data_IF_961578508963
#
_entry.id   IF_961578508963
#
_cell.length_a   1.000
_cell.length_b   1.000
_cell.length_c   1.000
_cell.angle_alpha   90.00
_cell.angle_beta   90.00
_cell.angle_gamma   90.00
#
_symmetry.space_group_name_H-M   'P 1'
#
loop_
_entity.id
_entity.type
_entity.pdbx_description
1 polymer ?
#
# COMPACT_ATOMS: atom_id res chain seq x y z
N UNK A 1 -27.46 -17.86 -1.11
CA UNK A 1 -27.70 -16.48 -1.94
C UNK A 1 -26.81 -15.28 -1.90
N UNK A 2 -26.20 -14.90 -2.48
CA UNK A 2 -25.23 -13.60 -2.48
C UNK A 2 -26.37 -12.52 -1.37
N UNK A 3 -25.55 -11.93 -0.81
CA UNK A 3 -25.87 -10.86 0.30
C UNK A 3 -27.56 -9.65 -0.40
N UNK A 4 -26.46 -8.99 -1.58
CA UNK A 4 -27.16 -8.52 -2.65
C UNK A 4 -28.76 -8.52 -3.07
N UNK A 5 -28.47 -10.03 -3.77
CA UNK A 5 -30.06 -10.82 -4.07
C UNK A 5 -30.95 -10.98 -3.05
N UNK A 6 -30.63 -11.30 -1.77
CA UNK A 6 -31.33 -11.51 0.22
C UNK A 6 -31.94 -9.97 -0.59
N UNK A 7 -31.16 -8.97 0.04
CA UNK A 7 -31.69 -7.50 -0.36
C UNK A 7 -32.91 -7.01 -0.98
N UNK A 8 -32.59 -7.32 -2.41
CA UNK A 8 -33.35 -7.03 -3.36
C UNK A 8 -34.59 -7.84 -3.51
N UNK A 9 -34.94 -8.80 -2.71
CA UNK A 9 -36.46 -9.83 -2.58
C UNK A 9 -36.95 -8.65 -1.63
N UNK A 10 -36.20 -8.06 -0.90
CA UNK A 10 -37.39 -7.15 0.40
C UNK A 10 -37.20 -5.56 -0.24
N UNK A 11 -36.89 -5.57 -1.48
CA UNK A 11 -36.57 -4.38 -2.35
C UNK A 11 -35.83 -3.24 -1.47
N UNK A 12 -34.96 -3.83 -0.89
CA UNK A 12 -33.52 -3.03 -0.30
C UNK A 12 -31.85 -3.61 -0.93
N UNK A 13 -31.67 -2.18 -1.29
CA UNK A 13 -30.51 -1.92 -1.83
C UNK A 13 -29.24 -2.13 -1.15
N UNK A 14 -28.34 -2.63 -1.15
CA UNK A 14 -27.01 -3.26 -0.69
C UNK A 14 -26.18 -1.57 -0.72
N UNK A 15 -26.29 -0.96 0.31
CA UNK A 15 -25.23 -0.31 1.02
C UNK A 15 -24.06 -0.26 1.95
N UNK A 16 -22.97 0.69 2.03
CA UNK A 16 -22.10 0.56 2.75
C UNK A 16 -22.00 0.19 3.90
N UNK A 17 -23.23 0.72 5.41
CA UNK A 17 -23.22 0.65 6.24
C UNK A 17 -23.88 -0.65 6.53
N UNK A 18 -24.77 -1.19 5.28
CA UNK A 18 -25.27 -2.65 5.52
C UNK A 18 -24.45 -3.55 5.37
N UNK A 19 -23.57 -3.08 4.13
CA UNK A 19 -22.39 -4.47 4.09
C UNK A 19 -21.55 -4.80 4.98
N UNK A 20 -21.17 -3.27 5.61
CA UNK A 20 -20.30 -3.80 6.47
C UNK A 20 -20.84 -4.18 7.89
N UNK A 21 -22.19 -3.92 8.47
CA UNK A 21 -22.85 -5.10 9.51
C UNK A 21 -22.62 -6.30 9.06
N UNK A 22 -23.45 -6.52 7.70
CA UNK A 22 -23.49 -8.16 7.48
C UNK A 22 -21.82 -8.89 7.33
N UNK A 23 -20.45 -8.34 6.95
CA UNK A 23 -19.17 -8.59 7.15
C UNK A 23 -18.51 -9.03 8.90
N UNK A 24 -19.36 -8.17 9.71
CA UNK A 24 -18.99 -7.84 10.49
C UNK A 24 -19.70 -8.87 11.37
N UNK A 25 -21.01 -9.44 11.52
CA UNK A 25 -21.52 -11.19 11.61
C UNK A 25 -21.03 -11.63 11.06
N UNK A 26 -20.92 -12.03 9.50
CA UNK A 26 -20.35 -13.30 9.31
C UNK A 26 -18.65 -13.05 9.75
N UNK A 27 -17.79 -12.31 10.07
CA UNK A 27 -16.94 -12.39 10.70
C UNK A 27 -17.07 -13.35 11.98
N UNK A 28 -17.72 -12.63 13.16
CA UNK A 28 -17.89 -13.09 14.49
C UNK A 28 -18.80 -14.69 14.33
N UNK A 29 -19.60 -14.92 13.55
CA UNK A 29 -20.50 -16.03 13.41
C UNK A 29 -19.65 -17.40 12.86
N UNK A 30 -18.56 -16.84 11.75
CA UNK A 30 -18.55 -18.08 10.90
C UNK A 30 -17.17 -17.82 10.79
N UNK A 31 -16.56 -16.76 10.20
CA UNK A 31 -14.74 -16.72 9.92
C UNK A 31 -13.92 -16.91 11.14
N UNK A 32 -14.37 -16.24 12.51
CA UNK A 32 -13.53 -16.78 13.04
C UNK A 32 -13.45 -17.82 14.31
N UNK A 33 -15.18 -18.68 13.85
CA UNK A 33 -15.86 -19.86 14.94
C UNK A 33 -15.22 -20.92 14.16
N UNK A 34 -15.51 -20.82 12.66
CA UNK A 34 -14.61 -22.05 11.71
C UNK A 34 -13.40 -22.80 12.39
N UNK A 35 -13.44 -24.22 12.21
CA UNK A 35 -12.10 -24.61 12.00
C UNK A 35 -11.06 -24.19 11.00
N UNK A 36 -10.14 -24.26 11.41
CA UNK A 36 -9.22 -22.97 10.16
C UNK A 36 -8.03 -24.57 9.50
N UNK A 37 -8.11 -24.76 8.40
CA UNK A 37 -8.35 -26.56 7.51
C UNK A 37 -6.12 -25.98 7.64
N UNK A 38 -5.33 -25.20 7.52
CA UNK A 38 -3.95 -25.37 7.64
C UNK A 38 -4.03 -25.53 9.00
N UNK A 39 -4.59 -25.14 9.62
CA UNK A 39 -4.16 -24.60 11.43
C UNK A 39 -4.79 -25.75 12.27
N UNK A 40 -5.69 -25.89 11.89
CA UNK A 40 -6.74 -27.09 13.21
C UNK A 40 -7.19 -26.47 13.87
N UNK A 41 -7.04 -25.18 14.47
CA UNK A 41 -7.82 -24.34 15.61
C UNK A 41 -8.41 -23.01 15.07
N UNK A 42 -9.35 -22.71 16.08
CA UNK A 42 -10.63 -21.67 15.52
C UNK A 42 -9.94 -20.58 15.94
N UNK A 43 -9.82 -19.52 14.64
CA UNK A 43 -9.20 -18.47 14.11
C UNK A 43 -9.22 -17.52 15.75
N UNK A 44 -10.36 -17.33 16.32
CA UNK A 44 -10.91 -16.36 17.27
C UNK A 44 -9.89 -17.00 18.80
N UNK A 45 -9.87 -18.07 19.27
CA UNK A 45 -8.71 -18.89 19.84
C UNK A 45 -7.50 -19.11 19.80
N UNK A 46 -7.26 -19.15 18.87
CA UNK A 46 -5.37 -18.89 18.23
C UNK A 46 -5.00 -17.26 18.45
N UNK A 47 -5.81 -16.43 18.19
CA UNK A 47 -5.61 -15.01 18.43
C UNK A 47 -5.44 -14.52 20.08
N UNK A 48 -5.85 -14.80 20.38
CA UNK A 48 -5.90 -14.49 22.29
C UNK A 48 -4.58 -15.16 22.51
N UNK A 49 -4.06 -16.68 21.89
CA UNK A 49 -2.34 -16.52 22.26
C UNK A 49 -1.38 -15.67 21.17
N UNK A 50 -1.63 -15.71 19.98
CA UNK A 50 -0.96 -15.01 19.50
C UNK A 50 -0.81 -13.39 19.47
N UNK A 51 -1.61 -13.06 19.82
CA UNK A 51 -1.70 -11.45 20.18
C UNK A 51 -0.81 -11.04 21.36
N UNK A 52 -0.70 -11.95 21.86
CA UNK A 52 0.79 -11.34 22.94
C UNK A 52 2.05 -11.03 22.41
N UNK A 53 2.26 -11.78 21.21
CA UNK A 53 3.71 -11.56 20.60
C UNK A 53 3.88 -10.59 19.46
N UNK A 54 2.50 -10.18 19.54
CA UNK A 54 2.25 -8.97 17.88
C UNK A 54 3.12 -7.84 18.55
N UNK A 55 3.27 -7.21 17.39
CA UNK A 55 4.13 -6.04 17.58
C UNK A 55 3.09 -4.96 18.08
N UNK A 56 3.40 -3.77 18.62
CA UNK A 56 1.98 -2.58 18.94
C UNK A 56 2.03 -1.94 17.57
N UNK A 57 0.72 -2.07 17.27
CA UNK A 57 0.56 -0.76 15.87
C UNK A 57 1.22 0.33 16.17
N UNK A 58 1.74 0.69 14.90
CA UNK A 58 2.17 2.09 14.83
C UNK A 58 1.68 3.07 14.91
N UNK A 59 1.99 4.12 15.41
CA UNK A 59 1.10 5.30 15.58
C UNK A 59 0.48 5.99 14.67
N UNK A 60 -0.52 6.66 14.69
CA UNK A 60 -1.08 6.71 13.32
C UNK A 60 -0.61 7.63 12.41
N UNK A 61 -0.41 7.40 11.05
CA UNK A 61 0.27 8.25 10.16
C UNK A 61 -0.15 9.46 10.29
N UNK A 62 0.57 10.51 10.89
CA UNK A 62 0.00 11.71 10.89
C UNK A 62 0.30 12.56 9.74
N UNK A 63 0.77 11.96 8.85
CA UNK A 63 0.80 12.67 7.07
C UNK A 63 1.84 13.91 7.23
N UNK A 64 1.74 14.74 8.21
CA UNK A 64 2.53 15.96 8.56
C UNK A 64 4.16 15.62 8.82
N UNK A 65 4.86 15.48 7.91
CA UNK A 65 6.13 15.78 8.01
C UNK A 65 6.51 16.42 7.60
N UNK A 66 7.09 17.50 8.68
CA UNK A 66 7.83 18.52 8.76
C UNK A 66 8.53 18.51 7.58
N UNK A 67 9.20 18.43 6.93
CA UNK A 67 10.27 18.21 6.09
C UNK A 67 9.73 18.09 4.68
N UNK A 68 8.30 17.06 4.49
CA UNK A 68 7.90 17.51 3.41
C UNK A 68 6.75 18.72 3.01
N UNK A 69 6.59 19.53 4.14
CA UNK A 69 6.12 20.81 3.98
C UNK A 69 6.50 21.46 2.42
N UNK A 70 5.26 22.19 1.96
CA UNK A 70 6.09 22.73 0.81
C UNK A 70 6.71 23.81 1.84
N UNK A 71 8.25 24.11 1.20
CA UNK A 71 8.70 25.57 1.86
C UNK A 71 8.36 26.62 0.94
N UNK A 72 7.96 27.58 1.49
CA UNK A 72 7.48 28.90 0.36
C UNK A 72 9.21 29.07 -0.23
N UNK A 73 9.48 28.93 -1.74
CA UNK A 73 10.58 29.06 -2.40
C UNK A 73 11.10 30.27 -1.64
N UNK A 74 11.91 30.73 -1.31
CA UNK A 74 12.67 31.87 -1.27
C UNK A 74 13.71 31.83 -2.44
N UNK A 75 13.47 33.31 -3.20
CA UNK A 75 13.68 33.10 -4.70
C UNK A 75 15.06 32.78 -4.86
N UNK A 76 15.64 31.57 -5.00
CA UNK A 76 17.01 31.69 -5.09
C UNK A 76 17.16 32.27 -6.81
N UNK A 77 18.20 32.91 -6.90
CA UNK A 77 19.21 33.56 -8.47
C UNK A 77 18.98 32.00 -9.25
N UNK A 78 17.96 32.08 -10.11
CA UNK A 78 17.91 31.08 -11.34
C UNK A 78 19.19 30.93 -11.96
N UNK A 79 19.98 29.72 -11.58
CA UNK A 79 21.34 29.47 -11.75
C UNK A 79 21.08 28.88 -13.29
N UNK A 80 21.19 29.37 -14.65
CA UNK A 80 20.71 28.61 -15.38
C UNK A 80 21.49 27.21 -15.78
N UNK A 81 20.29 26.60 -15.56
CA UNK A 81 20.75 25.02 -16.53
C UNK A 81 21.94 24.74 -17.36
N UNK A 82 23.03 24.08 -17.13
CA UNK A 82 24.03 23.94 -18.10
C UNK A 82 22.99 23.33 -19.50
N UNK A 83 23.46 23.42 -20.73
CA UNK A 83 22.79 23.74 -22.01
C UNK A 83 22.39 21.97 -22.18
N UNK A 84 23.65 21.28 -21.85
CA UNK A 84 24.19 19.40 -22.63
C UNK A 84 22.56 19.07 -21.46
N UNK A 85 21.98 19.48 -20.18
CA UNK A 85 20.91 19.15 -19.27
C UNK A 85 19.73 19.56 -20.09
N UNK A 86 19.68 20.58 -20.62
CA UNK A 86 18.24 21.10 -20.95
C UNK A 86 18.20 20.49 -21.93
N UNK A 87 19.35 20.18 -23.53
CA UNK A 87 19.02 19.75 -24.40
C UNK A 87 18.68 17.72 -24.17
N UNK A 88 19.00 16.99 -23.27
CA UNK A 88 18.68 15.67 -22.83
C UNK A 88 17.78 15.86 -21.96
N UNK A 89 16.68 16.68 -21.09
CA UNK A 89 15.74 17.05 -20.84
C UNK A 89 14.38 16.96 -22.13
N UNK A 90 14.92 17.68 -23.10
CA UNK A 90 13.97 17.78 -24.13
C UNK A 90 13.97 16.37 -24.87
N UNK A 91 15.15 15.58 -25.18
CA UNK A 91 14.87 14.67 -25.71
C UNK A 91 13.68 13.47 -24.90
N UNK A 92 12.86 12.78 -26.21
CA UNK A 92 12.10 12.32 -25.74
C UNK A 92 12.23 10.43 -25.66
N UNK A 93 12.53 10.55 -24.31
CA UNK A 93 12.85 9.40 -24.10
C UNK A 93 11.62 7.92 -23.58
N UNK A 94 11.81 6.91 -23.92
CA UNK A 94 10.57 5.65 -23.41
C UNK A 94 10.52 6.13 -21.90
N UNK A 95 9.11 5.91 -21.14
CA UNK A 95 9.17 5.76 -20.03
C UNK A 95 9.73 4.52 -19.30
N UNK A 96 10.49 3.53 -20.05
CA UNK A 96 10.87 2.54 -19.50
C UNK A 96 12.62 2.74 -19.77
N UNK A 97 13.16 1.85 -18.99
CA UNK A 97 14.67 1.92 -19.72
C UNK A 97 15.07 0.30 -20.68
N UNK A 98 15.31 0.30 -21.07
CA UNK A 98 15.78 -1.27 -21.61
C UNK A 98 16.14 -1.92 -20.29
N UNK A 99 15.74 -3.31 -20.43
CA UNK A 99 15.97 -4.02 -19.41
C UNK A 99 17.85 -4.27 -18.62
N UNK A 100 18.76 -4.37 -19.97
CA UNK A 100 19.95 -4.27 -19.81
C UNK A 100 20.29 -3.29 -19.20
N UNK A 101 19.94 -2.04 -18.74
CA UNK A 101 20.54 -0.95 -17.96
C UNK A 101 20.12 -1.49 -17.17
N UNK A 102 19.24 -2.02 -15.91
CA UNK A 102 18.96 -2.14 -15.10
C UNK A 102 19.53 -3.96 -14.77
N UNK A 103 20.25 -4.60 -15.35
CA UNK A 103 20.81 -5.17 -15.56
C UNK A 103 22.94 -4.63 -15.12
N UNK A 104 22.87 -3.82 -15.80
CA UNK A 104 24.41 -3.31 -15.85
C UNK A 104 24.47 -2.38 -14.30
N UNK A 105 23.30 -1.68 -14.30
CA UNK A 105 23.25 -1.61 -12.72
C UNK A 105 23.45 -2.01 -11.30
N UNK A 106 22.97 -3.28 -11.87
CA UNK A 106 22.80 -4.49 -10.45
C UNK A 106 23.93 -4.95 -10.50
N UNK A 107 25.03 -5.29 -11.79
CA UNK A 107 26.41 -5.68 -11.66
C UNK A 107 27.52 -4.36 -11.42
N UNK A 108 27.13 -3.26 -11.94
CA UNK A 108 28.22 -1.78 -11.07
C UNK A 108 27.50 -1.92 -9.47
N UNK A 109 26.55 -2.32 -8.73
CA UNK A 109 26.19 -1.96 -7.19
C UNK A 109 26.70 -3.27 -6.85
N UNK A 110 27.20 -4.53 -7.55
CA UNK A 110 27.83 -6.03 -6.84
C UNK A 110 28.76 -5.82 -7.39
N UNK A 111 29.40 -4.95 -7.75
CA UNK A 111 30.98 -4.57 -8.30
C UNK A 111 31.51 -3.43 -7.54
N UNK A 112 30.76 -2.88 -6.87
CA UNK A 112 31.43 -2.05 -5.73
C UNK A 112 32.04 -0.80 -6.36
N UNK A 113 31.27 -0.27 -7.75
CA UNK A 113 32.09 1.06 -8.69
C UNK A 113 31.57 1.86 -7.53
N UNK A 114 32.18 2.54 -7.05
CA UNK A 114 31.98 4.25 -6.59
C UNK A 114 32.00 5.34 -8.11
N UNK A 115 30.52 5.93 -8.31
CA UNK A 115 30.89 7.22 -9.01
C UNK A 115 31.73 7.93 -9.45
#
# INVERSE_FOLDING_TARGET
>A
MPLASRLGQSGLQLDVVTANAEVTRWLSEVANERVHGTTQEKPAERMTKEVLHLQALTAPWRGDIAAARPQAATPEPLVPRPAIVIERIAEVAPAQHPLAVYEQLLMNVTQGVAA
#
